data_IF_274301012894
#
_entry.id   IF_274301012894
#
_cell.length_a   1.000
_cell.length_b   1.000
_cell.length_c   1.000
_cell.angle_alpha   90.00
_cell.angle_beta   90.00
_cell.angle_gamma   90.00
#
_symmetry.space_group_name_H-M   'P 1'
#
loop_
_entity.id
_entity.type
_entity.pdbx_description
1 polymer ?
#
# COMPACT_ATOMS: atom_id res chain seq x y z
N UNK A 1 15.32 -21.85 -56.51
CA UNK A 1 14.93 -20.00 -57.04
C UNK A 1 15.81 -19.38 -56.30
N UNK A 2 16.80 -18.86 -57.65
CA UNK A 2 17.06 -17.75 -58.13
C UNK A 2 16.90 -16.54 -56.61
N UNK A 3 18.13 -15.97 -57.53
CA UNK A 3 18.85 -14.61 -57.05
C UNK A 3 17.88 -13.36 -56.83
N UNK A 4 18.02 -12.45 -56.19
CA UNK A 4 17.76 -11.25 -56.42
C UNK A 4 18.91 -10.14 -55.73
N UNK A 5 20.13 -10.04 -55.95
CA UNK A 5 20.77 -8.68 -55.47
C UNK A 5 20.03 -7.56 -55.61
N UNK A 6 20.26 -6.47 -54.54
CA UNK A 6 19.98 -5.22 -55.13
C UNK A 6 20.83 -4.54 -53.66
N UNK A 7 21.99 -3.67 -54.45
CA UNK A 7 22.71 -2.77 -53.82
C UNK A 7 22.50 -1.69 -52.91
N UNK A 8 23.27 -1.57 -51.94
CA UNK A 8 23.14 -0.13 -50.99
C UNK A 8 24.58 0.51 -51.58
N UNK A 9 24.49 1.63 -51.55
CA UNK A 9 25.61 2.63 -52.00
C UNK A 9 26.59 3.43 -51.16
N UNK A 10 27.58 3.24 -51.46
CA UNK A 10 28.56 3.85 -50.07
C UNK A 10 28.64 5.44 -50.34
N UNK A 11 28.16 5.86 -48.75
CA UNK A 11 28.62 7.41 -48.74
C UNK A 11 29.40 6.99 -47.49
N UNK A 12 31.01 7.37 -47.20
CA UNK A 12 31.84 7.70 -46.58
C UNK A 12 32.08 9.08 -46.20
N UNK A 13 31.59 10.18 -44.80
CA UNK A 13 31.61 10.74 -44.46
C UNK A 13 32.84 11.17 -43.93
N UNK A 14 34.13 11.65 -44.44
CA UNK A 14 35.47 12.14 -44.00
C UNK A 14 34.67 13.21 -42.38
N UNK A 15 35.48 12.82 -41.40
CA UNK A 15 35.48 14.14 -40.87
C UNK A 15 36.79 13.88 -40.76
N UNK A 16 37.10 15.12 -40.68
CA UNK A 16 38.44 15.78 -40.75
C UNK A 16 38.73 16.26 -38.99
N UNK A 17 39.61 15.74 -38.17
CA UNK A 17 39.76 16.61 -37.07
C UNK A 17 41.18 17.90 -37.48
N UNK A 18 40.31 18.67 -36.52
CA UNK A 18 41.00 20.21 -36.83
C UNK A 18 42.01 19.81 -35.36
N UNK A 19 43.37 19.99 -35.47
CA UNK A 19 44.66 19.96 -34.36
C UNK A 19 44.81 21.90 -34.19
N UNK A 20 44.20 22.05 -33.49
CA UNK A 20 45.20 23.56 -32.84
C UNK A 20 45.96 22.77 -31.89
N UNK A 21 46.82 23.55 -31.67
CA UNK A 21 48.34 23.30 -30.64
C UNK A 21 47.77 24.42 -29.41
N UNK A 22 47.87 23.89 -27.95
CA UNK A 22 48.48 25.01 -27.14
C UNK A 22 49.13 23.93 -25.95
N UNK A 23 50.63 25.14 -26.06
CA UNK A 23 51.60 24.72 -25.11
C UNK A 23 51.12 24.76 -23.87
N UNK A 24 50.80 24.56 -22.68
CA UNK A 24 52.46 23.71 -22.26
C UNK A 24 52.55 24.29 -20.90
N UNK A 25 52.40 23.62 -19.45
CA UNK A 25 52.62 23.60 -18.35
C UNK A 25 52.72 22.40 -17.32
N UNK A 26 53.85 22.15 -17.10
CA UNK A 26 54.06 20.27 -16.39
C UNK A 26 53.49 20.84 -15.28
N UNK A 27 53.02 20.20 -14.49
CA UNK A 27 52.67 20.25 -12.52
C UNK A 27 51.96 18.97 -12.29
N UNK A 28 53.08 18.69 -11.53
CA UNK A 28 52.82 17.46 -10.69
C UNK A 28 51.44 16.63 -10.44
N UNK A 29 51.46 15.39 -10.56
CA UNK A 29 50.92 14.35 -9.80
C UNK A 29 50.69 14.93 -8.79
N UNK A 30 49.77 14.67 -7.98
CA UNK A 30 49.27 14.74 -6.69
C UNK A 30 48.00 13.68 -6.68
N UNK A 31 48.43 12.53 -5.65
CA UNK A 31 47.60 11.14 -5.84
C UNK A 31 46.43 11.82 -4.91
N UNK A 32 45.18 12.72 -5.16
CA UNK A 32 44.41 13.29 -4.48
C UNK A 32 42.90 11.52 -4.27
N UNK A 33 43.21 11.05 -3.15
CA UNK A 33 42.33 9.79 -2.92
C UNK A 33 41.00 10.06 -3.13
N UNK A 34 40.85 9.44 -4.18
CA UNK A 34 39.46 9.78 -4.32
C UNK A 34 38.90 8.65 -4.07
N UNK A 35 38.15 8.69 -2.70
CA UNK A 35 37.32 8.00 -1.81
C UNK A 35 35.83 8.36 -2.92
N UNK A 36 36.34 7.54 -3.90
CA UNK A 36 34.72 6.68 -4.31
C UNK A 36 34.68 5.87 -3.47
N UNK A 37 33.30 6.47 -2.53
CA UNK A 37 32.62 5.42 -1.61
C UNK A 37 31.99 3.90 -2.55
N UNK A 38 33.40 3.11 -2.66
CA UNK A 38 32.49 1.85 -3.37
C UNK A 38 30.94 1.94 -3.03
N UNK A 39 30.00 1.34 -3.49
CA UNK A 39 28.94 1.60 -3.73
C UNK A 39 28.76 -0.17 -3.14
N UNK A 40 28.29 0.11 -1.61
CA UNK A 40 28.40 -1.03 -1.25
C UNK A 40 26.77 -1.95 -1.77
N UNK A 41 27.04 -2.74 -2.64
CA UNK A 41 25.84 -3.55 -2.96
C UNK A 41 24.88 -4.14 -2.06
N UNK A 42 24.21 -3.38 -1.49
CA UNK A 42 23.72 -4.00 -0.08
C UNK A 42 22.49 -5.06 -0.64
N UNK A 43 23.17 -6.12 0.21
CA UNK A 43 22.60 -8.13 0.12
C UNK A 43 21.62 -7.77 1.12
N UNK A 44 20.92 -7.12 1.79
CA UNK A 44 20.11 -7.76 2.50
C UNK A 44 18.57 -8.08 2.56
N UNK A 45 17.91 -8.72 3.62
CA UNK A 45 17.18 -9.83 2.91
C UNK A 45 16.01 -8.66 2.45
N UNK A 46 15.37 -8.09 2.85
CA UNK A 46 14.70 -6.56 2.75
C UNK A 46 14.72 -6.28 1.18
N UNK A 47 16.03 -6.06 0.92
CA UNK A 47 16.50 -5.81 -1.08
C UNK A 47 16.14 -6.73 -1.78
N UNK A 48 16.75 -7.82 -1.20
CA UNK A 48 16.09 -9.58 -2.40
C UNK A 48 14.56 -9.45 -2.40
N UNK A 49 14.05 -9.53 -1.44
CA UNK A 49 12.44 -9.04 -1.04
C UNK A 49 11.96 -7.91 -2.05
N UNK A 50 12.16 -6.93 -2.10
CA UNK A 50 12.16 -5.72 -2.71
C UNK A 50 12.19 -6.53 -4.37
N UNK A 51 13.45 -7.06 -4.94
CA UNK A 51 13.77 -7.40 -6.14
C UNK A 51 12.91 -8.60 -6.63
N UNK A 52 12.26 -9.29 -5.61
CA UNK A 52 11.30 -10.13 -6.38
C UNK A 52 10.04 -9.85 -6.27
N UNK A 53 9.72 -9.33 -5.36
CA UNK A 53 8.35 -8.64 -6.00
C UNK A 53 8.09 -7.78 -7.04
N UNK A 54 8.80 -7.12 -7.46
CA UNK A 54 9.39 -6.05 -8.77
C UNK A 54 9.37 -7.22 -9.64
N UNK A 55 10.00 -8.33 -9.44
CA UNK A 55 10.06 -9.88 -10.35
C UNK A 55 8.51 -10.36 -11.16
N UNK A 56 7.88 -10.14 -9.54
CA UNK A 56 6.34 -11.42 -10.17
C UNK A 56 5.67 -9.27 -10.35
N UNK A 57 6.05 -8.80 -10.95
CA UNK A 57 4.77 -7.90 -11.85
C UNK A 57 4.62 -6.39 -10.93
N UNK A 58 5.53 -6.16 -9.72
CA UNK A 58 5.49 -4.71 -9.33
C UNK A 58 3.94 -4.58 -8.57
N UNK A 59 2.80 -5.36 -7.73
CA UNK A 59 1.77 -5.24 -7.96
C UNK A 59 1.70 -3.62 -7.35
N UNK A 60 3.04 -3.10 -6.04
CA UNK A 60 2.07 -1.50 -5.88
C UNK A 60 2.58 -0.78 -6.26
N UNK A 61 2.88 -0.54 -7.44
CA UNK A 61 2.83 0.49 -8.46
C UNK A 61 2.12 -0.13 -9.78
N UNK A 62 1.67 -1.10 -9.39
CA UNK A 62 0.64 -1.53 -10.96
C UNK A 62 -1.01 -1.27 -10.69
N UNK A 63 -1.58 -0.97 -11.88
CA UNK A 63 -2.65 -0.78 -12.16
C UNK A 63 -3.91 -0.83 -11.00
N UNK A 64 -3.50 -1.91 -10.75
CA UNK A 64 -4.84 -3.07 -9.70
C UNK A 64 -4.23 -2.51 -8.75
N UNK A 65 -3.37 -1.55 -8.09
CA UNK A 65 -3.39 -1.30 -6.81
C UNK A 65 -3.66 0.24 -6.15
N UNK A 66 -4.46 0.49 -4.91
CA UNK A 66 -5.26 -0.95 -4.37
C UNK A 66 -6.41 -1.76 -4.94
N UNK A 67 -6.48 -2.91 -4.73
CA UNK A 67 -7.78 -3.85 -5.35
C UNK A 67 -8.69 -3.51 -4.49
N UNK A 68 -9.35 -2.14 -4.62
CA UNK A 68 -10.89 -2.04 -3.91
C UNK A 68 -11.86 -2.41 -5.08
N UNK A 69 -13.01 -2.65 -4.38
CA UNK A 69 -14.39 -3.45 -5.24
C UNK A 69 -15.61 -2.17 -4.16
N UNK A 70 -16.22 -1.42 -5.25
CA UNK A 70 -17.49 -0.82 -4.51
C UNK A 70 -18.38 -2.17 -3.99
N UNK A 71 -19.52 -1.47 -3.20
CA UNK A 71 -20.35 -2.48 -2.49
C UNK A 71 -21.38 -2.97 -3.61
N UNK A 72 -21.80 -1.88 -4.42
CA UNK A 72 -23.40 -1.58 -5.33
C UNK A 72 -22.08 -2.49 -6.61
N UNK A 73 -21.43 -2.99 -7.38
CA UNK A 73 -20.16 -3.97 -7.79
C UNK A 73 -20.59 -5.30 -6.95
N UNK A 74 -20.01 -5.66 -6.22
CA UNK A 74 -20.00 -6.19 -5.30
C UNK A 74 -21.84 -7.05 -5.89
N UNK A 75 -22.57 -6.33 -5.09
CA UNK A 75 -24.16 -6.25 -5.17
C UNK A 75 -24.91 -7.06 -6.38
N UNK A 76 -24.21 -6.30 -7.99
CA UNK A 76 -24.44 -7.17 -9.20
C UNK A 76 -23.89 -7.63 -9.41
N UNK A 77 -23.15 -8.47 -9.28
CA UNK A 77 -22.45 -9.75 -9.30
C UNK A 77 -22.42 -11.03 -8.53
N UNK A 78 -23.38 -10.82 -6.90
CA UNK A 78 -23.81 -11.63 -6.81
C UNK A 78 -24.17 -13.09 -6.99
N UNK A 79 -24.78 -13.19 -8.19
CA UNK A 79 -25.46 -14.23 -9.00
C UNK A 79 -23.90 -15.04 -9.64
N UNK A 80 -22.91 -13.71 -9.75
CA UNK A 80 -22.19 -14.40 -10.52
C UNK A 80 -21.20 -15.65 -9.99
N UNK A 81 -19.90 -15.63 -10.57
CA UNK A 81 -18.75 -16.93 -10.29
C UNK A 81 -17.88 -15.95 -9.05
N UNK A 82 -18.53 -15.53 -8.13
CA UNK A 82 -17.56 -14.32 -6.82
C UNK A 82 -17.40 -15.44 -5.52
N UNK A 83 -16.62 -15.65 -4.65
CA UNK A 83 -16.35 -15.72 -3.63
C UNK A 83 -16.04 -14.33 -2.23
N UNK A 84 -17.34 -14.58 -1.71
CA UNK A 84 -17.41 -13.70 -0.51
C UNK A 84 -16.80 -14.24 0.77
N UNK A 85 -15.72 -13.53 1.02
CA UNK A 85 -14.92 -14.21 2.05
C UNK A 85 -15.29 -12.61 3.53
N UNK A 86 -16.25 -13.31 4.61
CA UNK A 86 -16.02 -12.40 5.74
C UNK A 86 -15.49 -12.43 6.73
N UNK A 87 -14.93 -11.60 7.59
CA UNK A 87 -13.49 -11.80 7.96
C UNK A 87 -14.20 -11.01 9.42
N UNK A 88 -15.14 -10.52 9.63
CA UNK A 88 -15.54 -10.17 10.99
C UNK A 88 -15.46 -11.64 11.63
N UNK A 89 -15.56 -11.13 13.64
CA UNK A 89 -15.96 -12.19 14.34
C UNK A 89 -17.51 -12.95 13.99
N UNK A 90 -17.22 -14.05 14.22
CA UNK A 90 -18.17 -15.28 14.52
C UNK A 90 -19.83 -14.73 14.55
N UNK A 91 -19.83 -14.07 15.87
CA UNK A 91 -20.62 -14.52 16.28
C UNK A 91 -21.52 -12.45 15.56
N UNK A 92 -20.28 -11.51 15.00
CA UNK A 92 -20.87 -10.47 14.56
C UNK A 92 -21.26 -10.66 12.72
N UNK A 93 -20.99 -11.83 12.66
CA UNK A 93 -21.16 -12.37 11.30
C UNK A 93 -22.29 -12.92 11.24
N UNK A 94 -22.59 -13.46 12.22
CA UNK A 94 -24.37 -14.72 12.82
C UNK A 94 -24.99 -13.37 12.75
N UNK A 95 -25.01 -12.22 13.25
CA UNK A 95 -26.09 -11.47 13.64
C UNK A 95 -26.10 -10.46 12.03
N UNK A 96 -25.82 -10.56 11.23
CA UNK A 96 -26.02 -10.35 9.64
C UNK A 96 -24.42 -10.18 8.86
N UNK A 97 -25.10 -10.72 7.67
CA UNK A 97 -24.03 -11.08 6.93
C UNK A 97 -24.35 -10.64 4.99
N UNK A 98 -23.47 -11.05 3.97
CA UNK A 98 -23.75 -10.66 2.77
C UNK A 98 -24.05 -11.99 2.57
N UNK A 99 -25.39 -12.48 1.91
CA UNK A 99 -26.19 -13.45 1.59
C UNK A 99 -24.77 -14.75 0.87
N UNK A 100 -24.30 -15.94 0.63
CA UNK A 100 -23.72 -17.07 0.40
C UNK A 100 -22.18 -16.13 0.72
N UNK A 101 -21.79 -15.46 1.90
CA UNK A 101 -20.05 -15.24 1.87
C UNK A 101 -20.07 -16.43 3.35
N UNK A 102 -18.96 -16.43 3.18
CA UNK A 102 -18.10 -17.67 4.28
C UNK A 102 -17.59 -16.86 5.42
N UNK A 103 -17.67 -17.20 6.56
CA UNK A 103 -16.76 -16.25 7.73
C UNK A 103 -15.18 -17.37 7.82
N UNK A 104 -14.24 -16.40 7.03
CA UNK A 104 -13.06 -16.50 7.51
C UNK A 104 -12.19 -15.60 8.31
N UNK A 105 -11.54 -15.54 9.18
CA UNK A 105 -10.96 -14.98 10.41
C UNK A 105 -9.41 -14.73 9.43
N UNK A 106 -8.86 -13.28 9.60
CA UNK A 106 -7.72 -12.93 8.98
C UNK A 106 -6.36 -14.13 9.23
N UNK A 107 -5.98 -14.57 10.45
CA UNK A 107 -5.17 -15.69 10.37
C UNK A 107 -5.72 -17.59 10.32
N UNK A 108 -6.93 -17.43 9.64
CA UNK A 108 -7.47 -18.57 8.92
C UNK A 108 -6.98 -18.30 7.02
N UNK A 109 -7.30 -17.34 6.25
CA UNK A 109 -6.85 -16.73 5.48
C UNK A 109 -6.18 -17.85 4.54
N UNK A 110 -5.11 -18.05 4.73
CA UNK A 110 -3.82 -18.83 4.11
C UNK A 110 -4.23 -20.56 4.70
N UNK A 111 -4.79 -21.26 5.08
CA UNK A 111 -5.87 -21.74 4.77
C UNK A 111 -6.38 -22.41 3.98
N UNK A 112 -7.51 -21.27 4.34
CA UNK A 112 -8.91 -21.27 3.35
C UNK A 112 -8.05 -21.37 1.83
N UNK A 113 -7.29 -20.22 1.35
CA UNK A 113 -6.86 -20.37 0.01
C UNK A 113 -6.24 -21.49 -0.26
N UNK A 114 -5.27 -21.85 0.47
CA UNK A 114 -4.03 -23.66 0.16
C UNK A 114 -5.39 -24.49 0.13
N UNK A 115 -5.50 -24.90 0.87
CA UNK A 115 -6.30 -26.36 1.00
C UNK A 115 -7.82 -26.03 1.16
N UNK A 116 -8.74 -25.32 1.03
CA UNK A 116 -10.21 -25.33 1.08
C UNK A 116 -10.84 -24.76 -0.05
N UNK A 117 -10.36 -23.79 -1.24
CA UNK A 117 -10.83 -23.50 -2.26
C UNK A 117 -9.88 -23.72 -3.28
N UNK A 118 -10.24 -23.87 -4.63
CA UNK A 118 -9.01 -23.09 -6.05
C UNK A 118 -9.46 -22.06 -5.82
N UNK A 119 -8.34 -20.76 -5.67
CA UNK A 119 -8.70 -19.67 -5.97
C UNK A 119 -8.94 -19.06 -7.30
N UNK A 120 -8.17 -19.59 -8.23
CA UNK A 120 -8.52 -19.03 -9.56
C UNK A 120 -9.72 -19.86 -10.21
N UNK A 121 -10.48 -20.68 -9.89
CA UNK A 121 -11.91 -20.93 -10.22
C UNK A 121 -12.83 -19.64 -10.20
N UNK A 122 -12.90 -19.35 -9.31
CA UNK A 122 -13.83 -17.34 -8.99
C UNK A 122 -13.03 -16.65 -10.40
N UNK A 123 -14.03 -15.83 -10.60
CA UNK A 123 -14.07 -14.28 -11.26
C UNK A 123 -13.11 -13.68 -10.40
N UNK A 124 -13.93 -13.32 -9.14
CA UNK A 124 -13.43 -13.08 -7.94
C UNK A 124 -13.37 -13.26 -6.76
N UNK A 125 -12.49 -13.11 -5.81
CA UNK A 125 -12.58 -13.21 -4.32
C UNK A 125 -13.21 -12.10 -3.16
N UNK A 126 -13.63 -11.79 -2.93
CA UNK A 126 -13.87 -10.71 -2.17
C UNK A 126 -13.93 -10.47 -0.21
N UNK A 127 -12.72 -9.62 -0.10
CA UNK A 127 -12.84 -9.66 1.12
C UNK A 127 -13.41 -8.81 1.90
N UNK A 128 -14.36 -8.81 2.78
CA UNK A 128 -15.00 -7.95 3.76
C UNK A 128 -14.65 -8.39 4.97
N UNK A 129 -14.77 -6.66 5.53
CA UNK A 129 -14.69 -6.24 6.98
C UNK A 129 -16.08 -5.80 7.54
N UNK A 130 -15.58 -5.17 8.64
CA UNK A 130 -16.49 -4.33 9.27
C UNK A 130 -17.00 -2.37 8.34
N UNK A 131 -15.56 -2.25 8.65
CA UNK A 131 -15.44 -0.67 7.44
C UNK A 131 -14.57 -1.10 6.14
N UNK A 132 -13.79 -2.01 5.65
CA UNK A 132 -13.19 -2.36 4.47
C UNK A 132 -11.70 -2.42 4.61
N UNK A 133 -11.09 -1.86 5.69
CA UNK A 133 -9.79 -1.44 6.35
C UNK A 133 -8.82 -2.80 6.26
N UNK A 134 -9.52 -3.44 7.43
CA UNK A 134 -9.23 -4.76 7.76
C UNK A 134 -8.34 -5.45 6.06
N UNK A 135 -9.89 -5.61 5.50
CA UNK A 135 -9.94 -6.55 4.22
C UNK A 135 -8.66 -5.83 3.05
N UNK A 136 -8.35 -4.51 3.33
CA UNK A 136 -7.66 -4.03 2.31
C UNK A 136 -6.30 -4.40 2.31
N UNK A 137 -5.88 -4.27 3.95
CA UNK A 137 -4.70 -4.66 4.82
C UNK A 137 -4.48 -6.42 3.68
N UNK A 138 -5.48 -7.34 4.35
CA UNK A 138 -4.99 -8.43 4.03
C UNK A 138 -5.70 -8.73 2.66
N UNK A 139 -6.47 -7.78 1.75
CA UNK A 139 -6.00 -7.83 0.19
C UNK A 139 -4.69 -7.77 0.08
N UNK A 140 -3.85 -6.88 0.01
CA UNK A 140 -2.82 -6.41 -0.33
C UNK A 140 -1.71 -7.65 -0.04
N UNK A 141 -2.31 -8.35 0.80
CA UNK A 141 -1.15 -9.79 1.72
C UNK A 141 -1.46 -10.50 0.84
N UNK A 142 -2.66 -11.31 0.44
CA UNK A 142 -2.86 -12.29 -0.84
C UNK A 142 -2.28 -11.21 -2.33
N UNK A 143 -2.71 -10.43 -2.77
CA UNK A 143 -2.09 -9.85 -4.08
C UNK A 143 -0.93 -10.13 -3.82
N UNK A 144 0.01 -9.75 -2.92
CA UNK A 144 1.55 -10.02 -2.91
C UNK A 144 2.28 -11.00 -2.89
N UNK A 145 1.06 -12.41 -2.14
CA UNK A 145 1.36 -13.73 -3.01
C UNK A 145 0.95 -14.48 -3.94
N UNK A 146 0.51 -13.26 -4.94
CA UNK A 146 0.17 -13.92 -6.11
C UNK A 146 -1.70 -13.92 -6.66
N UNK A 147 -2.07 -13.69 -5.81
CA UNK A 147 -3.92 -14.14 -5.77
C UNK A 147 -4.29 -13.12 -6.57
N UNK A 148 -4.16 -12.99 -7.76
CA UNK A 148 -4.45 -12.17 -9.19
C UNK A 148 -6.07 -11.74 -8.75
N UNK A 149 -7.23 -12.51 -7.95
CA UNK A 149 -8.23 -12.07 -8.40
C UNK A 149 -8.90 -11.71 -7.06
N UNK A 150 -7.93 -11.24 -6.11
CA UNK A 150 -8.50 -10.42 -4.56
C UNK A 150 -8.55 -8.75 -4.36
N UNK A 151 -9.60 -8.91 -3.91
CA UNK A 151 -10.22 -7.60 -3.94
C UNK A 151 -10.72 -7.51 -2.57
N UNK A 152 -10.84 -6.26 -2.12
CA UNK A 152 -11.29 -5.87 -0.96
C UNK A 152 -12.47 -4.90 -1.22
N UNK A 153 -13.78 -5.07 -0.29
CA UNK A 153 -15.20 -4.49 -0.35
C UNK A 153 -14.45 -2.76 0.20
N UNK A 154 -14.83 -1.69 -0.46
CA UNK A 154 -14.64 -0.74 -0.32
C UNK A 154 -15.73 -0.22 0.90
N UNK A 155 -15.60 0.84 2.11
CA UNK A 155 -16.30 0.50 3.43
C UNK A 155 -16.83 -0.65 3.89
N UNK A 156 -16.30 -2.11 3.49
CA UNK A 156 -16.70 -3.08 4.01
C UNK A 156 -18.65 -3.15 4.13
N UNK A 157 -18.69 -3.79 5.70
CA UNK A 157 -20.36 -4.03 6.09
C UNK A 157 -20.66 -2.84 6.16
N UNK A 158 -20.35 -1.88 6.68
CA UNK A 158 -21.04 -0.56 6.55
C UNK A 158 -21.32 -0.34 5.22
N UNK A 159 -20.74 0.05 3.88
CA UNK A 159 -21.68 0.44 2.79
C UNK A 159 -22.65 -0.83 2.14
N UNK A 160 -22.80 -1.85 3.35
CA UNK A 160 -23.65 -3.12 2.83
C UNK A 160 -25.11 -2.12 2.99
N UNK A 161 -25.08 -1.96 4.56
CA UNK A 161 -26.47 -1.78 5.45
C UNK A 161 -25.85 -0.72 6.42
N UNK A 162 -26.93 0.52 6.84
CA UNK A 162 -26.71 1.27 7.64
C UNK A 162 -26.50 0.36 9.23
N UNK A 163 -27.35 -0.71 9.63
CA UNK A 163 -27.10 -1.23 10.62
C UNK A 163 -25.82 -1.53 10.81
N UNK A 164 -24.84 -1.44 9.83
CA UNK A 164 -23.45 -1.97 10.42
C UNK A 164 -22.82 -0.94 10.36
N UNK A 165 -23.20 0.22 9.67
CA UNK A 165 -22.51 1.46 9.60
C UNK A 165 -22.28 2.44 10.63
N UNK A 166 -23.25 2.10 11.67
CA UNK A 166 -23.88 2.86 12.70
C UNK A 166 -22.70 2.52 13.72
N UNK A 167 -21.95 0.94 13.67
CA UNK A 167 -21.31 0.99 14.91
C UNK A 167 -19.65 0.90 14.35
N UNK A 168 -19.73 1.63 13.40
CA UNK A 168 -18.53 1.45 12.31
C UNK A 168 -17.72 3.04 12.19
N UNK A 169 -17.97 3.38 10.83
CA UNK A 169 -17.79 4.38 10.18
C UNK A 169 -18.81 5.58 10.66
N UNK A 170 -19.93 5.45 10.95
CA UNK A 170 -20.54 6.48 11.85
C UNK A 170 -20.51 7.71 12.56
N UNK A 171 -19.89 6.15 13.98
CA UNK A 171 -19.36 6.20 15.35
C UNK A 171 -17.30 7.08 14.91
N UNK A 172 -16.94 6.51 13.41
CA UNK A 172 -15.93 6.52 13.76
C UNK A 172 -15.12 7.90 13.10
N UNK A 173 -16.11 8.48 12.45
CA UNK A 173 -15.54 9.97 11.81
C UNK A 173 -15.80 10.78 12.58
N UNK A 174 -14.61 11.82 12.12
CA UNK A 174 -14.42 13.05 13.62
C UNK A 174 -13.69 14.05 12.91
N UNK A 175 -13.87 15.28 13.59
CA UNK A 175 -13.16 16.41 13.37
C UNK A 175 -12.70 16.93 14.55
N UNK A 176 -12.27 16.21 15.37
CA UNK A 176 -11.38 16.49 16.94
C UNK A 176 -9.97 17.25 16.47
N UNK A 177 -9.41 17.28 15.57
CA UNK A 177 -8.50 17.44 15.35
C UNK A 177 -8.30 18.14 14.25
N UNK A 178 -8.89 18.56 13.46
CA UNK A 178 -9.27 19.75 12.30
C UNK A 178 -8.57 20.96 12.48
N UNK A 179 -8.47 21.82 13.30
CA UNK A 179 -7.85 22.60 13.73
C UNK A 179 -6.64 22.72 14.08
N UNK A 180 -5.74 21.00 14.55
CA UNK A 180 -4.45 20.73 14.40
C UNK A 180 -3.53 20.46 13.30
N UNK A 181 -3.75 20.59 11.85
CA UNK A 181 -3.76 20.05 10.83
C UNK A 181 -2.15 21.06 10.01
N UNK A 182 -1.57 20.91 10.00
CA UNK A 182 -0.54 21.20 8.92
C UNK A 182 -0.65 21.74 7.44
N UNK A 183 -0.43 22.37 6.65
CA UNK A 183 -0.42 22.88 5.16
C UNK A 183 0.59 23.22 4.23
N UNK A 184 1.54 23.00 5.18
CA UNK A 184 3.15 23.29 4.88
C UNK A 184 3.95 21.68 4.09
N UNK A 185 4.73 21.54 3.15
CA UNK A 185 5.32 20.01 3.12
C UNK A 185 6.46 19.67 3.78
N UNK A 186 6.16 18.54 4.44
CA UNK A 186 7.59 17.97 5.19
C UNK A 186 7.84 17.71 4.55
N UNK A 187 9.83 17.96 4.47
CA UNK A 187 10.65 16.70 3.78
C UNK A 187 10.92 15.42 4.55
N UNK A 188 11.46 14.54 3.64
CA UNK A 188 12.38 13.36 3.85
C UNK A 188 14.02 13.90 4.44
N UNK A 189 14.43 13.90 5.75
CA UNK A 189 15.37 14.34 5.96
C UNK A 189 16.43 13.57 6.26
N UNK A 190 16.67 12.12 6.58
CA UNK A 190 17.66 11.08 6.07
C UNK A 190 17.25 10.23 5.35
N UNK A 191 18.43 9.14 5.75
CA UNK A 191 18.57 7.78 5.17
C UNK A 191 18.64 6.92 5.76
N UNK A 192 18.50 5.48 5.75
CA UNK A 192 18.70 4.38 7.18
C UNK A 192 18.70 3.30 5.84
N UNK A 193 19.58 2.16 6.72
CA UNK A 193 19.55 0.77 6.11
C UNK A 193 18.02 0.40 6.09
N UNK A 194 17.70 -0.41 4.99
CA UNK A 194 16.69 -1.79 5.13
C UNK A 194 16.46 -2.33 6.03
N UNK A 195 14.93 -2.94 6.89
CA UNK A 195 15.13 -3.44 7.70
C UNK A 195 15.67 -4.72 7.50
N UNK A 196 16.12 -5.23 8.67
CA UNK A 196 16.92 -6.94 8.83
C UNK A 196 15.70 -8.14 8.95
N UNK A 197 15.07 -8.18 8.30
CA UNK A 197 14.20 -9.80 8.51
C UNK A 197 14.84 -10.50 8.70
N UNK A 198 15.89 -11.25 8.99
CA UNK A 198 16.59 -12.15 9.89
C UNK A 198 15.58 -13.56 9.73
N UNK A 199 14.78 -13.63 8.43
CA UNK A 199 14.59 -14.94 7.95
C UNK A 199 15.73 -16.07 7.77
N UNK A 200 16.94 -15.77 7.75
CA UNK A 200 17.88 -16.41 7.45
C UNK A 200 18.03 -17.00 6.05
N UNK A 201 17.00 -16.69 5.33
CA UNK A 201 16.95 -17.04 3.73
C UNK A 201 17.95 -16.45 2.31
N UNK A 202 17.95 -17.07 1.82
CA UNK A 202 18.90 -16.39 0.79
C UNK A 202 18.51 -15.84 -0.51
N UNK A 203 17.16 -16.47 -1.39
CA UNK A 203 16.56 -15.90 -2.01
C UNK A 203 15.43 -15.16 -1.79
N UNK A 204 14.94 -14.45 -3.10
CA UNK A 204 13.95 -13.39 -2.68
C UNK A 204 12.10 -14.22 -2.09
N UNK A 205 11.97 -15.34 -2.80
CA UNK A 205 11.24 -16.17 -3.08
C UNK A 205 11.03 -16.72 -1.10
N UNK A 206 12.34 -17.46 -1.23
CA UNK A 206 12.08 -18.09 0.50
C UNK A 206 11.90 -16.84 1.28
N UNK A 207 12.54 -15.95 1.51
CA UNK A 207 12.20 -14.57 2.00
C UNK A 207 10.92 -14.38 2.15
N UNK A 208 10.01 -14.00 0.85
CA UNK A 208 8.72 -13.84 0.90
C UNK A 208 8.14 -14.93 1.60
N UNK A 209 8.05 -16.12 1.29
CA UNK A 209 7.36 -17.35 1.77
C UNK A 209 6.79 -17.20 3.57
N UNK A 210 8.84 -16.92 3.89
CA UNK A 210 8.88 -17.06 5.40
C UNK A 210 8.26 -15.54 6.18
N UNK A 211 8.24 -14.65 5.29
CA UNK A 211 7.81 -13.33 5.97
C UNK A 211 6.10 -13.24 5.90
N UNK A 212 5.53 -13.80 4.66
CA UNK A 212 3.80 -14.28 4.79
C UNK A 212 3.36 -15.35 6.16
N UNK A 213 4.48 -16.42 6.09
CA UNK A 213 4.27 -16.99 7.38
C UNK A 213 3.87 -16.01 8.50
N UNK A 214 4.98 -15.54 8.41
CA UNK A 214 5.34 -14.67 9.87
C UNK A 214 4.10 -13.70 10.34
N UNK A 215 4.06 -13.13 8.96
CA UNK A 215 2.68 -12.00 9.30
C UNK A 215 1.44 -12.42 9.35
N UNK A 216 1.00 -13.36 9.09
CA UNK A 216 -0.51 -14.25 9.19
C UNK A 216 -0.11 -14.76 10.80
N UNK A 217 1.02 -15.11 11.50
CA UNK A 217 0.85 -15.87 12.63
C UNK A 217 1.24 -14.60 13.88
N UNK A 218 1.68 -13.24 13.12
CA UNK A 218 1.35 -11.83 14.22
C UNK A 218 -0.23 -11.72 14.31
N UNK A 219 -0.62 -11.94 13.08
CA UNK A 219 -2.07 -11.28 13.15
C UNK A 219 -2.28 -10.22 13.09
N UNK A 220 -3.46 -9.19 13.29
CA UNK A 220 -3.92 -8.15 13.17
C UNK A 220 -3.82 -7.31 14.48
N UNK A 221 -2.55 -7.74 15.49
CA UNK A 221 -2.04 -7.22 16.34
C UNK A 221 -1.31 -5.69 15.74
N UNK A 222 -1.53 -4.87 16.86
CA UNK A 222 -0.66 -3.72 16.31
C UNK A 222 -0.55 -3.23 15.09
N UNK A 223 -1.69 -3.27 13.64
CA UNK A 223 -2.03 -2.82 12.63
C UNK A 223 -2.50 -1.51 12.70
N UNK A 224 -3.35 -1.24 13.28
CA UNK A 224 -4.03 -0.04 13.84
C UNK A 224 -3.94 0.37 14.70
N UNK A 225 -3.66 1.98 14.88
CA UNK A 225 -3.46 3.17 15.76
C UNK A 225 -4.82 4.10 15.70
N UNK A 226 -5.11 4.72 16.56
CA UNK A 226 -6.17 5.68 16.54
C UNK A 226 -5.77 7.22 16.09
N UNK A 227 -6.79 7.78 15.78
CA UNK A 227 -6.15 9.50 15.39
C UNK A 227 -5.73 9.96 17.02
N UNK A 228 -6.79 9.34 17.86
CA UNK A 228 -6.07 9.97 19.52
C UNK A 228 -4.72 9.68 20.04
N UNK A 229 -4.03 8.72 19.58
CA UNK A 229 -3.10 8.45 19.91
C UNK A 229 -1.96 9.32 18.82
N UNK A 230 -2.14 9.02 17.58
CA UNK A 230 -1.60 9.94 16.98
C UNK A 230 -0.72 11.80 17.15
N UNK A 231 -2.25 12.24 17.52
CA UNK A 231 -2.36 13.42 17.88
C UNK A 231 -1.77 13.95 19.17
N UNK A 232 -2.13 12.83 19.81
CA UNK A 232 -1.31 12.83 20.83
C UNK A 232 -0.24 12.83 21.57
N UNK A 233 0.48 12.49 20.44
CA UNK A 233 2.16 12.60 20.18
C UNK A 233 2.83 12.14 19.32
N UNK A 234 2.32 12.91 18.21
CA UNK A 234 2.60 12.84 16.88
C UNK A 234 4.58 12.70 16.50
N UNK A 235 5.09 12.98 17.62
CA UNK A 235 6.43 13.18 17.73
C UNK A 235 7.15 11.30 17.68
N UNK A 236 6.23 10.46 18.98
CA UNK A 236 6.98 9.70 18.52
C UNK A 236 6.28 8.56 17.25
N UNK A 237 5.61 9.17 16.62
CA UNK A 237 5.67 8.13 14.92
C UNK A 237 6.26 8.84 14.11
N UNK A 238 6.95 8.12 12.77
CA UNK A 238 7.41 8.61 11.79
C UNK A 238 5.46 8.32 10.88
N UNK A 239 5.52 9.80 10.13
CA UNK A 239 4.00 9.30 9.49
C UNK A 239 4.02 9.82 8.14
N UNK A 240 3.46 9.05 7.46
CA UNK A 240 3.47 8.71 5.95
C UNK A 240 2.00 9.41 5.26
N UNK A 241 2.00 10.14 5.16
CA UNK A 241 0.64 10.79 4.38
C UNK A 241 0.36 10.06 2.66
N UNK A 242 -0.06 9.27 2.48
CA UNK A 242 -0.25 8.36 1.13
C UNK A 242 -1.15 9.05 0.57
N UNK A 243 -1.30 10.08 0.24
CA UNK A 243 -2.73 10.92 -0.39
C UNK A 243 -1.92 11.58 -2.10
N UNK A 244 -2.82 12.27 -2.86
CA UNK A 244 -2.71 13.42 -3.53
C UNK A 244 -2.12 14.48 -3.23
N UNK A 245 -1.26 15.45 -3.99
CA UNK A 245 -0.15 16.32 -3.02
C UNK A 245 -1.37 17.58 -3.11
N UNK A 246 -2.34 18.16 -3.57
CA UNK A 246 -3.07 19.14 -3.70
C UNK A 246 -4.14 18.71 -2.21
N UNK A 247 -4.37 17.47 -1.85
CA UNK A 247 -5.00 16.46 -0.76
C UNK A 247 -4.13 17.06 0.91
N UNK A 248 -2.89 16.50 0.80
CA UNK A 248 -1.83 17.01 1.41
C UNK A 248 -1.73 18.01 1.88
N UNK A 249 -1.50 19.25 0.97
CA UNK A 249 -1.33 20.63 1.23
C UNK A 249 -2.81 21.35 1.57
N UNK A 250 -3.76 20.53 1.36
CA UNK A 250 -5.08 21.08 1.97
C UNK A 250 -5.27 21.07 3.67
N UNK A 251 -4.68 19.93 3.88
CA UNK A 251 -4.24 19.91 5.40
C UNK A 251 -3.61 18.40 5.67
N UNK A 252 -3.24 18.04 6.55
CA UNK A 252 -2.02 17.16 6.63
C UNK A 252 -1.77 16.88 8.17
N UNK A 253 -1.38 15.81 9.19
CA UNK A 253 -1.67 15.68 10.33
C UNK A 253 0.10 16.03 10.11
N UNK A 254 0.09 17.17 11.70
CA UNK A 254 1.74 17.56 11.93
C UNK A 254 2.70 16.67 11.69
N UNK A 255 3.92 17.00 11.32
CA UNK A 255 5.20 16.30 10.91
C UNK A 255 5.21 15.06 9.34
N UNK A 256 3.95 15.19 9.30
CA UNK A 256 3.37 13.90 8.13
C UNK A 256 4.16 14.41 6.95
N UNK A 257 5.28 13.48 6.62
CA UNK A 257 5.45 12.99 5.32
C UNK A 257 5.06 12.24 4.22
N UNK A 258 4.35 13.30 2.71
CA UNK A 258 3.80 12.63 1.63
C UNK A 258 4.76 11.09 1.24
N UNK A 259 4.70 10.44 1.05
CA UNK A 259 5.17 9.59 -0.06
C UNK A 259 3.47 9.15 -1.46
N UNK A 260 4.42 9.62 -2.65
CA UNK A 260 3.57 10.12 -3.87
C UNK A 260 2.87 8.35 -4.21
N UNK A 261 1.46 8.24 -4.08
CA UNK A 261 1.22 7.00 -4.70
C UNK A 261 1.34 6.85 -6.33
N UNK A 262 1.57 5.05 -6.31
CA UNK A 262 2.09 4.72 -7.66
C UNK A 262 4.57 5.08 -8.15
N UNK A 263 4.72 5.79 -7.24
CA UNK A 263 6.21 6.41 -7.32
C UNK A 263 6.86 6.59 -6.25
N UNK A 264 6.47 5.24 -4.90
CA UNK A 264 7.29 5.75 -3.77
C UNK A 264 7.58 4.06 -3.54
N UNK A 265 6.76 3.40 -3.16
CA UNK A 265 6.77 1.57 -2.61
C UNK A 265 7.50 0.91 -3.80
N UNK A 266 8.46 0.35 -3.13
CA UNK A 266 9.47 -0.90 -3.75
C UNK A 266 10.85 0.19 -4.40
N UNK A 267 10.30 1.78 -4.20
CA UNK A 267 11.41 1.94 -4.88
C UNK A 267 12.85 2.50 -4.02
N UNK A 268 13.89 1.18 -3.92
CA UNK A 268 15.07 1.53 -2.52
C UNK A 268 15.20 2.56 -2.04
N UNK A 269 15.37 3.72 -2.79
CA UNK A 269 15.47 4.46 -2.57
C UNK A 269 14.40 5.61 -1.37
N UNK A 270 13.59 4.92 -1.53
CA UNK A 270 12.26 5.80 -1.03
C UNK A 270 11.90 5.02 0.05
N UNK A 271 12.32 3.98 0.12
CA UNK A 271 12.01 2.66 1.29
C UNK A 271 12.89 2.45 2.18
N UNK A 272 14.83 3.22 2.07
CA UNK A 272 15.47 3.71 2.55
C UNK A 272 15.38 5.67 3.66
N UNK A 273 14.12 5.86 2.74
CA UNK A 273 13.83 7.16 4.25
C UNK A 273 12.72 6.85 5.30
N UNK A 274 12.38 5.65 5.39
CA UNK A 274 11.74 5.27 6.32
C UNK A 274 12.54 4.43 7.71
N UNK A 275 12.63 5.17 8.47
CA UNK A 275 13.32 4.59 9.97
C UNK A 275 13.26 3.56 9.87
N UNK A 276 13.44 2.33 10.73
CA UNK A 276 13.82 0.90 11.42
C UNK A 276 13.26 0.91 12.94
N UNK A 277 14.08 1.73 13.86
CA UNK A 277 13.69 1.53 15.07
C UNK A 277 12.60 2.72 15.55
N UNK A 278 11.51 2.84 14.59
CA UNK A 278 10.50 3.53 15.19
C UNK A 278 9.01 3.38 14.34
N UNK A 279 8.07 3.46 15.45
CA UNK A 279 6.84 3.23 14.65
C UNK A 279 6.67 3.97 13.33
N UNK A 280 6.14 3.33 12.57
CA UNK A 280 5.87 4.30 11.42
C UNK A 280 3.83 3.81 11.34
N UNK A 281 3.64 5.70 10.97
CA UNK A 281 1.81 5.55 10.96
C UNK A 281 1.64 5.77 8.84
N UNK A 282 0.47 5.11 8.74
CA UNK A 282 0.19 5.45 7.30
C UNK A 282 -1.09 6.07 7.15
N UNK A 283 -1.51 6.58 6.44
CA UNK A 283 -2.42 6.73 6.42
C UNK A 283 -2.89 7.69 5.36
N UNK A 284 -4.51 7.48 4.54
CA UNK A 284 -4.68 8.15 3.72
C UNK A 284 -6.32 9.12 4.10
N UNK A 285 -6.92 9.44 3.03
CA UNK A 285 -8.52 9.51 3.17
C UNK A 285 -9.33 8.79 4.22
N UNK A 286 -9.03 7.42 3.65
CA UNK A 286 -10.17 6.66 4.06
C UNK A 286 -9.45 5.18 5.42
N UNK A 287 -8.23 5.44 5.49
CA UNK A 287 -7.71 4.08 5.80
C UNK A 287 -7.69 3.28 4.74
N UNK A 288 -8.17 3.05 3.73
CA UNK A 288 -8.16 2.19 2.71
C UNK A 288 -6.76 1.72 2.33
N UNK A 289 -6.31 2.68 1.65
CA UNK A 289 -4.74 2.73 0.79
C UNK A 289 -3.90 2.80 1.83
N UNK A 290 -3.86 2.94 2.70
CA UNK A 290 -3.05 2.85 3.48
C UNK A 290 -2.68 1.79 4.48
N UNK A 291 -3.73 0.99 4.18
CA UNK A 291 -4.00 -0.60 4.99
C UNK A 291 -3.28 -1.13 3.61
N UNK A 292 -3.60 -1.21 2.55
CA UNK A 292 -3.15 -1.67 1.31
C UNK A 292 -1.04 -1.12 1.62
N UNK A 293 -0.86 -0.08 1.79
CA UNK A 293 0.54 0.24 2.23
C UNK A 293 1.53 -0.54 3.19
N UNK A 294 0.81 -0.03 4.55
CA UNK A 294 1.13 -0.81 6.22
C UNK A 294 1.51 -2.32 5.67
N UNK A 295 0.55 -3.19 5.05
CA UNK A 295 0.55 -4.05 4.58
C UNK A 295 2.67 -4.69 3.93
N UNK A 296 2.36 -3.72 3.10
CA UNK A 296 3.83 -3.95 1.75
C UNK A 296 5.08 -3.45 3.23
N UNK A 297 4.46 -2.49 3.89
CA UNK A 297 5.88 -2.03 5.06
C UNK A 297 6.01 -3.15 5.63
N UNK A 298 4.97 -3.68 6.45
CA UNK A 298 5.39 -5.29 6.86
C UNK A 298 6.02 -6.19 6.90
N UNK A 299 5.16 -6.62 5.63
CA UNK A 299 6.14 -7.57 4.35
C UNK A 299 7.57 -7.01 4.98
N UNK A 300 7.99 -5.66 4.18
CA UNK A 300 9.35 -5.52 4.43
C UNK A 300 9.92 -5.62 5.61
N UNK A 301 9.07 -5.47 7.01
CA UNK A 301 10.43 -5.80 7.96
C UNK A 301 9.98 -4.46 8.79
N UNK A 302 9.18 -3.13 8.32
CA UNK A 302 9.10 -2.03 9.48
C UNK A 302 8.23 -2.23 10.60
N UNK A 303 7.92 -1.78 11.19
CA UNK A 303 6.95 -1.43 12.36
C UNK A 303 5.70 -0.65 12.02
N UNK A 304 5.15 -0.96 10.95
CA UNK A 304 4.07 -0.01 9.91
C UNK A 304 2.65 -0.51 10.87
N UNK A 305 1.57 0.69 11.05
CA UNK A 305 0.28 0.97 11.02
C UNK A 305 -0.23 1.97 10.39
N UNK A 306 -1.36 1.34 10.50
CA UNK A 306 -2.49 2.44 9.54
C UNK A 306 -3.27 2.85 10.06
N UNK A 307 -3.73 4.49 10.25
CA UNK A 307 -4.40 5.42 10.81
C UNK A 307 -5.36 4.83 10.51
N UNK A 308 -6.79 4.14 11.42
CA UNK A 308 -8.00 4.07 11.56
C UNK A 308 -9.08 5.35 11.15
N UNK A 309 -9.93 4.66 9.98
CA UNK A 309 -10.62 5.90 9.32
C UNK A 309 -10.03 6.77 7.98
N UNK A 310 -8.34 7.00 8.50
CA UNK A 310 -7.59 7.51 7.50
C UNK A 310 -8.09 8.94 7.97
N UNK A 311 -8.47 10.23 7.44
CA UNK A 311 -8.53 11.45 7.31
C UNK A 311 -9.89 12.05 7.74
N UNK A 312 -10.42 10.75 7.75
CA UNK A 312 -12.25 11.04 8.08
C UNK A 312 -12.42 10.70 9.58
N UNK A 313 -11.20 10.25 10.29
CA UNK A 313 -10.85 10.28 12.04
C UNK A 313 -10.66 11.34 12.70
N UNK A 314 -10.16 12.45 11.73
CA UNK A 314 -9.38 13.80 12.23
C UNK A 314 -9.79 14.79 11.56
N UNK A 315 -10.20 15.13 10.42
CA UNK A 315 -10.82 16.57 9.76
C UNK A 315 -11.75 16.34 8.75
N UNK A 316 -12.92 15.64 9.43
CA UNK A 316 -14.19 14.67 8.35
C UNK A 316 -14.94 16.27 7.81
N UNK A 317 -15.17 17.19 8.35
CA UNK A 317 -16.26 18.18 8.13
C UNK A 317 -15.10 19.47 7.08
N UNK A 318 -13.91 19.39 7.03
CA UNK A 318 -13.29 19.69 6.16
C UNK A 318 -12.93 19.05 4.87
N UNK A 319 -13.02 17.68 5.10
CA UNK A 319 -13.09 17.03 4.27
C UNK A 319 -14.12 16.69 3.19
N UNK A 320 -15.59 17.01 3.85
CA UNK A 320 -16.97 17.35 3.67
C UNK A 320 -16.72 18.87 2.63
N UNK A 321 -16.74 19.80 3.74
CA UNK A 321 -15.90 21.27 3.00
C UNK A 321 -15.35 21.53 1.44
N UNK A 322 -14.59 20.41 1.54
CA UNK A 322 -13.57 20.48 0.13
C UNK A 322 -13.86 19.44 -0.60
N UNK A 323 -15.07 18.43 -0.24
CA UNK A 323 -15.24 17.32 -1.17
C UNK A 323 -15.57 17.07 -2.16
N UNK A 324 -15.77 18.62 -3.33
CA UNK A 324 -16.47 18.63 -4.49
C UNK A 324 -14.86 19.04 -5.45
N UNK A 325 -13.98 19.86 -4.44
CA UNK A 325 -12.72 20.49 -5.13
C UNK A 325 -11.88 19.46 -4.97
N UNK A 326 -11.96 18.76 -4.24
CA UNK A 326 -10.10 17.96 -3.75
C UNK A 326 -11.14 16.40 -4.07
N UNK A 327 -11.94 16.13 -4.18
CA UNK A 327 -12.79 14.62 -4.50
C UNK A 327 -12.40 13.65 -3.49
N UNK A 328 -12.59 14.84 -2.22
CA UNK A 328 -12.23 13.66 -0.72
C UNK A 328 -13.56 12.96 -0.92
N UNK A 329 -13.16 12.01 0.32
CA UNK A 329 -14.25 10.46 0.05
C UNK A 329 -14.29 10.32 2.23
N UNK A 330 -15.29 11.70 2.14
CA UNK A 330 -15.75 11.50 3.60
C UNK A 330 -16.83 10.10 3.56
N UNK A 331 -17.03 9.76 4.52
CA UNK A 331 -17.88 8.83 4.92
C UNK A 331 -19.62 9.55 5.25
N UNK A 332 -20.28 9.12 4.31
CA UNK A 332 -21.70 10.09 4.77
C UNK A 332 -22.80 8.28 4.51
N UNK A 333 -23.88 9.24 4.42
CA UNK A 333 -25.63 8.32 3.97
C UNK A 333 -25.30 7.74 2.91
N UNK A 334 -24.59 8.55 1.93
CA UNK A 334 -24.20 8.45 0.37
C UNK A 334 -23.80 7.38 -0.19
N UNK A 335 -22.49 6.47 0.85
CA UNK A 335 -22.06 5.61 0.79
C UNK A 335 -22.58 4.27 1.34
N UNK A 336 -23.79 4.74 1.87
CA UNK A 336 -24.70 3.05 2.40
C UNK A 336 -25.86 2.50 1.33
N UNK A 337 -25.59 1.84 0.89
CA UNK A 337 -26.93 1.06 0.14
C UNK A 337 -28.03 0.08 1.08
N UNK A 338 -28.09 -0.37 1.98
CA UNK A 338 -29.17 -0.71 2.41
C UNK A 338 -29.50 -1.95 1.65
N UNK A 339 -28.52 -2.58 1.20
CA UNK A 339 -28.76 -4.00 0.83
C UNK A 339 -28.88 -5.43 1.58
N UNK A 340 -29.85 -5.94 1.25
CA UNK A 340 -30.59 -7.26 2.67
C UNK A 340 -29.05 -8.03 2.59
N UNK A 341 -29.09 -8.43 3.95
CA UNK A 341 -28.37 -9.20 4.41
C UNK A 341 -28.77 -10.08 5.49
N UNK A 342 -28.53 -11.77 5.66
CA UNK A 342 -28.72 -12.50 5.88
C UNK A 342 -28.07 -12.83 7.31
N UNK A 343 -29.10 -13.54 8.51
CA UNK A 343 -28.45 -13.99 9.47
C UNK A 343 -28.24 -15.77 9.61
N UNK A 344 -27.70 -16.26 10.68
CA UNK A 344 -27.82 -17.50 10.71
C UNK A 344 -27.87 -17.86 12.37
#
# INVERSE_FOLDING_TARGET
MMKLFKYFIFSALFVIPFIFPSCGETQQKSEGSNKQSAVKKDTSEALKLIMYLEEMGDYVNGRNFPSLIKASSVFEEMDGNIHIIDMRHADVYNKGHIKNAVNVRFNNLPNHFENEIIPFEFDKIILVCYGGQIASYSASLLRLMGYGNVYSMRWGMSAWNEKFAKDYWLSGVSSKFQDQIEKESNTKTERYNLPDLNTGMKKGEDIHSARFESIFKEGLKDVFVSADQVFENPENYYIINYDRKDKYLAGHIPGSIRYKPNATLGIVSEMETIPVDKDVVVYCGTGHNSGFVTAYLRLLGYNAQTLEHGANSFMYDKMIEDRATLSWLPFTDQEIHNYHFVTE
#
